data_IF_639611897629
#
_entry.id   IF_639611897629
#
_cell.length_a   1.000
_cell.length_b   1.000
_cell.length_c   1.000
_cell.angle_alpha   90.00
_cell.angle_beta   90.00
_cell.angle_gamma   90.00
#
_symmetry.space_group_name_H-M   'P 1'
#
loop_
_entity.id
_entity.type
_entity.pdbx_description
1 polymer ?
#
# COMPACT_ATOMS: atom_id res chain seq x y z
N UNK A 1 5.07 -9.58 25.06
CA UNK A 1 5.97 -9.52 24.59
C UNK A 1 7.14 -8.33 24.47
N UNK A 2 8.64 -8.64 24.56
CA UNK A 2 9.55 -7.44 24.02
C UNK A 2 10.43 -8.06 23.17
N UNK A 3 10.43 -6.63 22.68
CA UNK A 3 11.51 -6.93 21.19
C UNK A 3 12.83 -6.79 21.81
N UNK A 4 13.40 -7.88 20.82
CA UNK A 4 15.03 -8.47 20.92
C UNK A 4 15.45 -7.00 20.48
N UNK A 5 16.76 -6.83 20.30
CA UNK A 5 17.93 -6.32 19.50
C UNK A 5 17.46 -6.57 18.19
N UNK A 6 17.29 -7.73 17.75
CA UNK A 6 17.31 -8.32 16.27
C UNK A 6 15.94 -7.59 15.87
N UNK A 7 14.96 -7.20 16.45
CA UNK A 7 13.54 -7.29 15.75
C UNK A 7 13.57 -6.04 16.08
N UNK A 8 14.28 -4.50 16.59
CA UNK A 8 14.63 -3.55 16.90
C UNK A 8 15.69 -2.85 15.34
N UNK A 9 16.68 -3.95 15.06
CA UNK A 9 17.61 -3.99 13.84
C UNK A 9 16.76 -3.90 12.88
N UNK A 10 16.19 -5.42 12.70
CA UNK A 10 15.47 -5.37 11.28
C UNK A 10 14.45 -4.46 10.80
N UNK A 11 13.14 -3.78 12.25
CA UNK A 11 12.57 -2.83 12.09
C UNK A 11 13.10 -1.53 11.29
N UNK A 12 14.52 -1.16 12.06
CA UNK A 12 15.48 0.50 11.52
C UNK A 12 15.71 -0.32 10.43
N UNK A 13 16.29 -1.30 9.83
CA UNK A 13 17.29 -1.78 8.68
C UNK A 13 15.66 -1.18 7.38
N UNK A 14 14.49 -1.91 7.77
CA UNK A 14 13.32 -1.45 6.74
C UNK A 14 12.97 0.02 6.30
N UNK A 15 13.53 0.40 7.58
CA UNK A 15 13.06 1.62 7.81
C UNK A 15 14.23 2.80 6.44
N UNK A 16 14.97 2.26 7.28
CA UNK A 16 16.29 2.63 6.79
C UNK A 16 16.36 2.52 4.94
N UNK A 17 15.89 0.80 4.64
CA UNK A 17 15.54 0.72 2.90
C UNK A 17 14.94 1.60 2.10
N UNK A 18 13.46 1.39 3.54
CA UNK A 18 12.12 2.14 2.45
C UNK A 18 12.44 3.48 2.35
N UNK A 19 12.95 4.47 3.48
CA UNK A 19 13.58 6.06 3.45
C UNK A 19 14.57 6.06 2.41
N UNK A 20 15.35 4.94 2.39
CA UNK A 20 17.11 5.32 1.53
C UNK A 20 16.35 5.28 -0.20
N UNK A 21 15.47 4.26 -0.29
CA UNK A 21 15.01 4.39 -1.77
C UNK A 21 14.31 5.15 -2.19
N UNK A 22 13.13 5.84 -0.95
CA UNK A 22 12.65 7.21 -1.41
C UNK A 22 13.40 8.48 -1.58
N UNK A 23 14.35 8.58 -0.81
CA UNK A 23 15.49 9.84 -0.69
C UNK A 23 16.25 9.29 -2.25
N UNK A 24 16.83 7.97 -2.28
CA UNK A 24 17.81 7.61 -3.72
C UNK A 24 16.89 8.45 -4.57
N UNK A 25 15.84 8.20 -5.15
CA UNK A 25 15.23 8.63 -6.02
C UNK A 25 14.46 9.89 -6.09
N UNK A 26 14.42 10.63 -4.69
CA UNK A 26 13.97 12.34 -4.30
C UNK A 26 15.15 13.24 -4.73
N UNK A 27 16.49 12.51 -4.30
CA UNK A 27 17.85 13.58 -4.48
C UNK A 27 18.90 12.90 -5.59
N UNK A 28 18.64 11.91 -6.10
CA UNK A 28 19.35 11.22 -7.57
C UNK A 28 18.23 11.68 -8.89
N UNK A 29 19.03 13.03 -9.52
CA UNK A 29 18.56 13.99 -10.20
C UNK A 29 17.95 12.98 -11.40
N UNK A 30 16.54 13.38 -11.93
CA UNK A 30 15.53 13.07 -13.23
C UNK A 30 14.69 13.87 -12.98
N UNK A 31 14.58 15.03 -12.99
CA UNK A 31 13.27 15.78 -12.61
C UNK A 31 12.61 16.17 -13.67
N UNK A 32 11.11 15.76 -13.86
CA UNK A 32 9.63 15.40 -15.13
C UNK A 32 9.66 17.16 -14.85
N UNK A 33 9.52 17.42 -15.86
CA UNK A 33 8.99 18.61 -16.50
C UNK A 33 8.05 19.82 -15.93
N UNK A 34 7.00 18.36 -16.01
CA UNK A 34 5.47 18.71 -16.13
C UNK A 34 4.52 18.33 -15.02
N UNK A 35 3.52 18.67 -14.28
CA UNK A 35 2.91 18.15 -13.59
C UNK A 35 2.23 17.10 -13.93
N UNK A 36 1.93 17.23 -15.01
CA UNK A 36 0.81 15.85 -15.96
C UNK A 36 2.01 14.28 -15.63
N UNK A 37 3.46 14.76 -16.21
CA UNK A 37 4.37 14.10 -16.45
C UNK A 37 4.67 13.19 -14.95
N UNK A 38 4.49 13.68 -13.78
CA UNK A 38 4.80 13.70 -12.38
C UNK A 38 3.87 12.57 -12.07
N UNK A 39 2.31 12.78 -12.54
CA UNK A 39 1.24 12.52 -12.01
C UNK A 39 0.69 11.32 -12.97
N UNK A 40 1.06 11.02 -13.76
CA UNK A 40 0.73 9.55 -15.25
C UNK A 40 1.97 9.33 -15.35
N UNK A 41 3.16 9.81 -14.05
CA UNK A 41 4.63 8.80 -14.76
C UNK A 41 4.95 8.20 -16.43
N UNK A 42 4.57 9.61 -17.19
CA UNK A 42 5.09 9.53 -18.59
C UNK A 42 4.16 8.29 -18.71
N UNK A 43 3.07 7.84 -18.83
CA UNK A 43 2.55 6.80 -19.49
C UNK A 43 2.98 5.27 -19.68
N UNK A 44 4.52 5.22 -19.49
CA UNK A 44 5.62 4.12 -20.09
C UNK A 44 5.72 3.17 -19.22
N UNK A 45 4.94 2.69 -18.30
CA UNK A 45 5.50 1.66 -17.52
C UNK A 45 4.71 0.32 -17.90
N UNK A 46 4.94 -0.57 -17.70
CA UNK A 46 4.32 -2.17 -17.52
C UNK A 46 3.83 -2.18 -16.64
N UNK A 47 2.30 -3.14 -17.20
CA UNK A 47 1.30 -3.20 -16.36
C UNK A 47 1.24 -4.01 -14.69
N UNK A 48 2.76 -4.94 -14.73
CA UNK A 48 2.98 -5.42 -13.60
C UNK A 48 3.43 -4.87 -12.43
N UNK A 49 3.86 -3.94 -12.27
CA UNK A 49 4.47 -2.97 -11.48
C UNK A 49 3.30 -2.46 -11.25
N UNK A 50 2.44 -1.67 -12.04
CA UNK A 50 1.15 -0.72 -11.59
C UNK A 50 0.41 -1.43 -11.18
N UNK A 51 0.02 -2.81 -10.99
CA UNK A 51 -1.17 -3.76 -10.58
C UNK A 51 -0.33 -3.71 -9.30
N UNK A 52 0.75 -3.89 -9.16
CA UNK A 52 1.81 -4.67 -8.00
C UNK A 52 1.25 -3.29 -6.64
N UNK A 53 1.97 -2.24 -7.14
CA UNK A 53 1.36 -1.18 -6.16
C UNK A 53 -0.12 -0.37 -5.96
N UNK A 54 -0.66 -0.98 -7.07
CA UNK A 54 -2.52 -0.99 -6.82
C UNK A 54 -2.53 -1.89 -5.73
N UNK A 55 -1.88 -3.56 -5.71
CA UNK A 55 -1.93 -4.32 -4.72
C UNK A 55 -1.75 -3.48 -3.36
N UNK A 56 -0.81 -2.97 -3.44
CA UNK A 56 0.01 -2.79 -2.11
C UNK A 56 -0.87 -1.64 -1.11
N UNK A 57 -1.63 -0.49 -2.29
CA UNK A 57 -2.20 0.47 -1.76
C UNK A 57 -3.54 -0.28 -1.39
N UNK A 58 -4.18 -1.37 -1.73
CA UNK A 58 -5.02 -2.16 -0.99
C UNK A 58 -4.08 -2.85 0.72
N UNK A 59 -3.69 -3.05 0.52
CA UNK A 59 -2.40 -3.85 1.58
C UNK A 59 -2.25 -3.07 2.84
N UNK A 60 -3.42 -2.19 3.85
CA UNK A 60 -3.36 -1.36 5.00
C UNK A 60 -3.44 -2.52 5.82
N UNK A 61 -2.69 -2.32 6.93
CA UNK A 61 -2.94 -2.81 8.72
C UNK A 61 -3.76 -3.28 9.30
N UNK A 62 -5.36 -2.91 8.32
CA UNK A 62 -6.28 -3.33 8.83
C UNK A 62 -6.83 -4.14 8.29
N UNK A 63 -6.37 -4.74 6.94
CA UNK A 63 -6.40 -5.93 6.37
C UNK A 63 -5.55 -6.90 7.16
N UNK A 64 -4.55 -6.79 7.34
CA UNK A 64 -3.49 -7.28 8.08
C UNK A 64 -3.77 -8.18 9.44
N UNK A 65 -4.66 -7.31 10.22
CA UNK A 65 -5.37 -7.43 11.46
C UNK A 65 -6.58 -8.34 11.38
N UNK A 66 -7.58 -7.59 10.13
CA UNK A 66 -9.03 -7.80 10.50
C UNK A 66 -9.28 -9.04 9.61
N UNK A 67 -8.64 -9.72 8.23
CA UNK A 67 -8.98 -10.50 7.76
C UNK A 67 -8.62 -12.02 8.53
N UNK A 68 -7.70 -12.09 9.18
CA UNK A 68 -7.71 -13.06 10.62
C UNK A 68 -8.91 -13.37 11.22
N UNK A 69 -9.14 -12.24 11.59
CA UNK A 69 -10.34 -12.04 12.64
C UNK A 69 -11.67 -11.92 12.40
N UNK A 70 -11.94 -11.63 10.91
CA UNK A 70 -13.27 -12.13 10.50
C UNK A 70 -13.43 -13.33 10.05
N UNK A 71 -12.63 -14.05 9.22
CA UNK A 71 -11.83 -15.97 8.85
C UNK A 71 -12.21 -16.24 10.50
N UNK A 72 -12.05 -15.90 11.46
CA UNK A 72 -12.07 -16.29 12.97
C UNK A 72 -13.69 -16.19 13.08
N UNK A 73 -13.95 -15.15 13.25
CA UNK A 73 -15.49 -14.87 13.32
C UNK A 73 -16.90 -15.92 12.50
N UNK A 74 -16.57 -15.34 11.47
CA UNK A 74 -17.05 -16.40 10.14
C UNK A 74 -16.64 -17.41 9.27
N UNK A 75 -15.39 -17.58 9.46
CA UNK A 75 -15.08 -18.84 8.68
C UNK A 75 -15.08 -18.69 7.30
N UNK A 76 -15.23 -19.94 6.51
CA UNK A 76 -15.58 -20.06 5.62
C UNK A 76 -16.25 -19.16 4.08
N UNK A 77 -17.20 -18.52 5.40
CA UNK A 77 -18.40 -18.04 4.85
C UNK A 77 -17.78 -16.23 4.14
N UNK A 78 -16.39 -16.13 5.05
CA UNK A 78 -15.59 -15.13 4.55
C UNK A 78 -14.87 -15.46 3.15
N UNK A 79 -15.06 -16.22 2.19
CA UNK A 79 -14.70 -16.54 1.12
C UNK A 79 -15.69 -15.98 0.24
N UNK A 80 -16.50 -15.90 0.25
CA UNK A 80 -17.84 -14.82 -0.66
C UNK A 80 -17.79 -13.52 -0.54
N UNK A 81 -17.32 -12.93 0.40
CA UNK A 81 -16.50 -11.59 0.13
C UNK A 81 -15.17 -11.54 -0.77
N UNK A 82 -14.15 -12.73 -0.73
CA UNK A 82 -13.64 -12.76 -1.63
C UNK A 82 -13.63 -13.01 -2.98
N UNK A 83 -14.34 -13.80 -3.21
CA UNK A 83 -15.01 -13.81 -4.47
C UNK A 83 -15.82 -12.70 -4.80
N UNK A 84 -16.60 -11.77 -4.19
CA UNK A 84 -17.16 -10.42 -4.76
C UNK A 84 -16.02 -9.53 -5.01
N UNK A 85 -14.85 -9.61 -3.89
CA UNK A 85 -13.52 -8.24 -4.47
C UNK A 85 -13.14 -9.11 -5.77
N UNK A 86 -12.87 -10.38 -6.67
CA UNK A 86 -12.41 -10.51 -7.43
C UNK A 86 -13.52 -10.15 -8.23
N UNK A 87 -14.60 -10.46 -8.57
CA UNK A 87 -15.26 -10.15 -9.38
C UNK A 87 -15.57 -8.59 -9.41
N UNK A 88 -15.69 -7.96 -8.66
CA UNK A 88 -15.68 -6.68 -8.38
C UNK A 88 -14.34 -5.85 -9.22
N UNK A 89 -13.47 -6.00 -9.23
CA UNK A 89 -12.02 -5.88 -9.61
C UNK A 89 -11.65 -6.04 -11.07
N UNK A 90 -12.40 -7.70 -11.37
CA UNK A 90 -12.53 -7.77 -12.95
C UNK A 90 -13.55 -7.15 -13.52
N UNK A 91 -14.69 -6.72 -13.37
CA UNK A 91 -15.71 -5.74 -14.06
C UNK A 91 -14.86 -4.75 -14.00
N UNK A 92 -14.42 -3.95 -12.84
CA UNK A 92 -13.24 -2.56 -13.07
C UNK A 92 -12.62 -2.56 -14.05
N UNK A 93 -11.76 -3.52 -14.34
CA UNK A 93 -10.88 -3.48 -15.37
C UNK A 93 -11.13 -3.65 -16.29
N UNK A 94 -12.38 -4.17 -17.03
CA UNK A 94 -12.61 -4.60 -18.18
C UNK A 94 -13.77 -3.63 -18.61
N UNK A 95 -14.88 -2.92 -17.64
CA UNK A 95 -15.51 -1.74 -18.26
C UNK A 95 -15.14 -0.12 -18.33
N UNK A 96 -14.76 -0.08 -16.79
CA UNK A 96 -14.12 1.33 -16.54
C UNK A 96 -13.02 1.42 -16.68
N UNK A 97 -11.85 0.50 -16.74
CA UNK A 97 -10.47 1.01 -17.39
C UNK A 97 -10.22 1.54 -18.63
N UNK A 98 -10.73 0.81 -19.65
CA UNK A 98 -10.86 1.66 -21.04
C UNK A 98 -11.76 2.81 -21.37
N UNK A 99 -13.17 3.16 -20.57
CA UNK A 99 -13.51 4.38 -21.10
C UNK A 99 -11.92 5.35 -20.45
N UNK A 100 -11.79 4.93 -18.78
CA UNK A 100 -10.93 6.08 -18.40
C UNK A 100 -9.37 5.91 -19.27
N UNK A 101 -9.13 5.56 -19.85
CA UNK A 101 -7.75 5.41 -20.52
C UNK A 101 -8.07 6.03 -21.72
N UNK A 102 -9.32 5.87 -22.90
CA UNK A 102 -9.55 6.49 -24.07
C UNK A 102 -9.90 8.10 -24.12
N UNK A 103 -10.34 8.53 -22.71
CA UNK A 103 -10.31 9.87 -22.57
C UNK A 103 -9.47 10.56 -21.93
N UNK A 104 -8.72 10.17 -21.78
CA UNK A 104 -7.02 10.17 -21.15
C UNK A 104 -7.00 11.26 -19.73
N UNK A 105 -7.86 11.09 -19.35
CA UNK A 105 -8.05 12.09 -17.82
C UNK A 105 -6.87 11.57 -16.71
N UNK A 106 -6.65 12.69 -16.05
CA UNK A 106 -5.43 12.91 -15.53
C UNK A 106 -6.27 12.46 -14.00
N UNK A 107 -7.53 13.15 -13.80
CA UNK A 107 -8.19 12.17 -12.70
C UNK A 107 -9.60 11.85 -12.69
N UNK A 108 -9.94 10.64 -11.97
CA UNK A 108 -11.70 10.12 -12.17
C UNK A 108 -12.37 11.00 -11.99
N UNK A 109 -12.35 12.29 -10.90
CA UNK A 109 -13.24 13.29 -10.88
C UNK A 109 -13.68 14.56 -12.48
N UNK A 110 -12.59 14.28 -12.64
CA UNK A 110 -12.83 14.80 -14.32
C UNK A 110 -13.58 14.66 -15.45
N UNK A 111 -14.09 12.99 -15.27
CA UNK A 111 -15.14 12.64 -15.91
C UNK A 111 -16.19 13.25 -15.45
N UNK A 112 -16.52 13.00 -14.15
CA UNK A 112 -17.51 13.69 -13.23
C UNK A 112 -18.23 15.47 -13.55
N UNK A 113 -16.67 15.77 -13.76
CA UNK A 113 -17.17 17.40 -14.25
C UNK A 113 -17.48 17.34 -16.00
N UNK A 114 -17.12 16.28 -16.83
CA UNK A 114 -17.21 16.12 -18.15
C UNK A 114 -18.42 15.55 -18.62
N UNK A 115 -19.18 14.76 -17.30
CA UNK A 115 -20.48 13.86 -17.70
C UNK A 115 -21.52 14.80 -17.06
N UNK A 116 -21.29 15.47 -16.25
CA UNK A 116 -22.59 15.98 -15.11
C UNK A 116 -22.25 17.73 -14.93
N UNK A 117 -21.89 18.07 -13.97
CA UNK A 117 -21.44 19.12 -13.87
C UNK A 117 -19.96 19.79 -12.87
N UNK A 118 -19.76 20.41 -12.38
CA UNK A 118 -18.40 21.40 -11.53
C UNK A 118 -18.73 20.96 -10.25
N UNK A 119 -19.76 20.83 -9.75
CA UNK A 119 -20.59 21.05 -8.34
C UNK A 119 -20.50 19.48 -8.35
N UNK A 120 -20.68 18.42 -8.77
CA UNK A 120 -20.47 17.13 -8.67
C UNK A 120 -19.25 16.41 -8.88
N UNK A 121 -18.13 17.35 -9.44
CA UNK A 121 -16.57 17.04 -9.64
C UNK A 121 -16.24 17.75 -8.02
N UNK A 122 -17.01 18.44 -7.83
CA UNK A 122 -16.26 19.10 -5.98
C UNK A 122 -17.24 18.43 -5.13
N UNK A 123 -18.55 17.62 -5.35
CA UNK A 123 -19.09 16.95 -4.28
C UNK A 123 -18.09 15.80 -3.97
N UNK A 124 -17.77 15.17 -5.11
CA UNK A 124 -17.23 13.86 -5.19
C UNK A 124 -16.01 14.03 -4.86
N UNK A 125 -14.63 14.56 -5.23
CA UNK A 125 -13.44 15.42 -4.65
C UNK A 125 -13.60 15.41 -3.42
N UNK A 126 -14.53 16.22 -2.53
CA UNK A 126 -14.50 16.59 -0.78
C UNK A 126 -15.14 15.59 -0.41
N UNK A 127 -16.44 14.57 -0.61
CA UNK A 127 -16.06 13.44 -0.39
C UNK A 127 -14.87 11.62 -0.27
N UNK A 128 -14.29 12.36 -0.87
CA UNK A 128 -13.20 10.95 -0.71
C UNK A 128 -12.13 11.73 -0.09
N UNK A 129 -12.17 12.84 -0.66
CA UNK A 129 -10.72 13.82 0.49
C UNK A 129 -11.60 13.60 2.31
N UNK A 130 -12.66 13.63 2.74
CA UNK A 130 -12.55 13.14 3.59
C UNK A 130 -12.79 11.77 4.42
N UNK A 131 -13.55 10.94 3.33
CA UNK A 131 -13.35 9.43 2.96
C UNK A 131 -12.02 8.80 3.62
N UNK A 132 -10.81 9.20 2.78
CA UNK A 132 -9.46 9.17 3.09
C UNK A 132 -8.49 9.59 4.22
N UNK A 133 -9.49 10.35 4.42
CA UNK A 133 -8.64 11.33 5.45
C UNK A 133 -8.52 10.40 7.03
N UNK A 134 -10.17 9.60 7.13
CA UNK A 134 -11.04 8.97 7.96
C UNK A 134 -10.14 7.96 8.02
N UNK A 135 -10.23 7.60 6.76
CA UNK A 135 -9.78 6.04 6.33
C UNK A 135 -7.46 6.13 7.08
N UNK A 136 -7.03 6.81 6.47
CA UNK A 136 -5.61 7.21 6.91
C UNK A 136 -5.52 6.84 8.34
N UNK A 137 -6.53 8.02 8.92
CA UNK A 137 -6.46 7.84 10.34
C UNK A 137 -6.12 6.63 11.48
N UNK A 138 -7.76 6.12 11.03
CA UNK A 138 -7.55 4.19 11.40
C UNK A 138 -6.21 3.75 11.11
N UNK A 139 -5.67 3.61 9.87
CA UNK A 139 -4.46 2.68 9.13
C UNK A 139 -3.27 3.24 9.92
N UNK A 140 -3.02 4.44 10.32
CA UNK A 140 -1.95 4.95 10.91
C UNK A 140 -1.99 4.25 12.99
N UNK A 141 -3.52 4.57 13.36
CA UNK A 141 -3.67 4.00 14.77
C UNK A 141 -3.41 2.01 15.09
N UNK A 142 -3.46 1.71 13.44
CA UNK A 142 -3.22 0.29 14.21
C UNK A 142 -1.78 0.07 14.83
N UNK A 143 -0.50 0.28 13.88
CA UNK A 143 1.06 -0.20 13.66
C UNK A 143 0.78 0.72 15.33
N UNK A 144 0.46 2.20 15.76
CA UNK A 144 0.78 2.91 16.52
C UNK A 144 0.18 1.85 18.49
N UNK A 145 -0.53 1.62 18.09
CA UNK A 145 -1.52 0.39 19.20
C UNK A 145 -0.75 -0.62 19.24
N UNK A 146 -0.18 -1.04 18.30
CA UNK A 146 1.02 -2.66 18.38
C UNK A 146 2.41 -2.27 18.76
N UNK A 147 2.56 -0.74 18.78
CA UNK A 147 3.83 -0.53 19.27
C UNK A 147 3.56 -0.08 21.03
N UNK A 148 2.76 0.70 21.11
CA UNK A 148 1.97 0.57 22.50
C UNK A 148 2.39 -0.29 22.91
N UNK A 149 2.12 -1.57 22.96
CA UNK A 149 1.57 -2.96 23.19
C UNK A 149 3.25 -3.46 23.52
N UNK A 150 3.98 -3.43 23.10
CA UNK A 150 5.34 -4.15 22.98
C UNK A 150 6.59 -3.04 23.37
N UNK A 151 6.62 -1.80 23.43
CA UNK A 151 7.39 -0.85 23.77
C UNK A 151 6.91 0.02 25.01
N UNK A 152 5.86 -0.14 25.30
CA UNK A 152 5.23 0.91 26.76
C UNK A 152 4.90 2.26 26.18
N UNK A 153 5.42 2.36 24.69
CA UNK A 153 5.10 3.72 25.13
C UNK A 153 3.73 4.77 24.58
N UNK A 154 3.34 5.91 25.28
CA UNK A 154 1.93 6.55 24.89
C UNK A 154 1.90 6.45 23.40
N UNK A 155 0.04 6.09 23.41
CA UNK A 155 -0.29 5.61 21.84
C UNK A 155 -0.14 7.14 21.43
N UNK A 156 -0.03 8.37 21.89
CA UNK A 156 -0.21 10.23 21.04
C UNK A 156 1.27 9.78 21.07
N UNK A 157 2.50 9.96 21.41
CA UNK A 157 3.83 10.23 21.31
C UNK A 157 3.77 9.11 20.24
N UNK A 158 3.47 8.09 20.07
CA UNK A 158 3.87 7.16 18.65
C UNK A 158 3.26 7.72 17.46
N UNK A 159 2.09 8.13 17.54
CA UNK A 159 1.37 8.62 16.63
C UNK A 159 1.43 10.07 15.81
N UNK A 160 1.91 10.77 16.92
CA UNK A 160 2.74 12.12 16.96
C UNK A 160 4.16 12.17 16.19
N UNK A 161 5.22 11.33 16.77
CA UNK A 161 6.12 10.95 16.16
C UNK A 161 6.27 10.13 14.56
N UNK A 162 5.25 8.96 14.25
CA UNK A 162 5.18 8.60 13.33
C UNK A 162 4.69 9.87 12.18
N UNK A 163 3.36 10.48 12.32
CA UNK A 163 3.53 12.05 11.47
C UNK A 163 4.64 12.91 11.05
N UNK A 164 5.23 13.22 12.13
CA UNK A 164 6.18 13.94 12.10
C UNK A 164 7.18 13.62 11.16
N UNK A 165 7.67 11.64 11.45
CA UNK A 165 8.38 11.76 10.09
C UNK A 165 7.69 11.45 9.03
N UNK A 166 6.61 11.10 9.24
CA UNK A 166 6.09 10.68 7.61
C UNK A 166 5.75 12.16 6.69
N UNK A 167 5.66 13.42 7.37
CA UNK A 167 5.49 14.37 6.76
C UNK A 167 6.83 14.51 6.67
N UNK A 168 7.60 15.02 6.81
CA UNK A 168 9.29 15.40 7.11
C UNK A 168 10.12 14.31 5.56
N UNK A 169 9.54 13.20 5.62
CA UNK A 169 10.31 12.51 4.95
C UNK A 169 9.31 12.75 3.32
N UNK A 170 7.67 13.10 3.14
CA UNK A 170 7.26 13.56 2.31
C UNK A 170 7.73 15.04 1.80
N UNK A 171 7.70 15.63 2.60
CA UNK A 171 8.23 17.17 2.54
C UNK A 171 10.03 17.09 1.68
N UNK A 172 11.08 16.02 1.55
CA UNK A 172 12.52 15.95 1.32
C UNK A 172 11.75 15.18 0.07
N UNK A 173 11.12 14.44 -0.38
CA UNK A 173 10.74 13.87 -1.52
C UNK A 173 10.44 14.52 -2.19
N UNK A 174 9.00 15.60 -1.57
CA UNK A 174 8.56 16.49 -2.79
C UNK A 174 9.64 17.73 -3.31
N UNK A 175 10.51 18.03 -2.15
CA UNK A 175 11.32 19.36 -2.31
C UNK A 175 12.45 19.10 -3.15
N UNK A 176 12.76 17.99 -3.10
CA UNK A 176 14.15 17.49 -4.04
C UNK A 176 13.72 17.39 -5.53
N UNK A 177 12.30 17.03 -5.78
CA UNK A 177 12.30 16.99 -7.40
C UNK A 177 12.46 17.92 -7.58
N UNK A 178 12.12 19.67 -7.04
CA UNK A 178 12.01 20.98 -7.82
C UNK A 178 13.00 21.47 -8.21
N UNK A 179 14.36 20.90 -7.64
CA UNK A 179 15.58 21.68 -7.44
C UNK A 179 16.97 21.11 -7.93
N UNK A 180 17.06 20.30 -9.08
CA UNK A 180 18.65 20.32 -9.34
C UNK A 180 18.56 20.13 -11.32
N UNK A 181 19.78 20.53 -11.67
CA UNK A 181 20.21 20.20 -12.87
C UNK A 181 20.32 18.41 -13.08
N UNK A 182 20.15 18.25 -14.41
CA UNK A 182 20.65 16.62 -14.35
C UNK A 182 21.82 16.05 -14.99
N UNK A 183 22.07 14.88 -14.51
CA UNK A 183 23.10 14.09 -14.78
C UNK A 183 23.00 12.60 -16.28
N UNK A 184 24.13 12.57 -16.50
CA UNK A 184 24.12 11.31 -17.73
C UNK A 184 23.90 9.99 -17.00
N UNK A 185 23.46 9.15 -17.67
CA UNK A 185 22.53 8.02 -16.44
C UNK A 185 23.78 6.85 -16.87
N UNK A 186 23.31 6.24 -16.10
CA UNK A 186 24.84 5.02 -15.48
C UNK A 186 24.48 3.90 -16.84
N UNK A 187 25.31 3.44 -17.42
CA UNK A 187 25.19 2.21 -18.61
C UNK A 187 24.66 0.94 -17.55
N UNK A 188 23.93 0.15 -18.26
CA UNK A 188 24.39 -1.31 -17.54
C UNK A 188 23.65 -1.66 -15.68
N UNK A 189 22.97 -0.48 -15.52
CA UNK A 189 22.10 -0.72 -14.41
C UNK A 189 21.14 -1.50 -14.86
N UNK A 190 20.49 -2.38 -13.98
CA UNK A 190 18.94 -3.29 -13.96
C UNK A 190 17.92 -2.16 -14.08
N UNK A 191 17.13 -2.66 -14.56
CA UNK A 191 15.77 -1.39 -14.45
C UNK A 191 15.09 -1.06 -13.27
N UNK A 192 15.35 -1.26 -12.35
CA UNK A 192 15.14 -1.12 -10.56
C UNK A 192 16.02 -0.36 -10.07
N UNK A 193 17.26 0.47 -11.11
CA UNK A 193 18.31 1.27 -10.41
C UNK A 193 18.58 2.23 -11.63
N UNK A 194 17.93 2.98 -12.29
CA UNK A 194 17.70 3.69 -13.63
C UNK A 194 17.34 5.21 -13.08
N UNK A 195 18.46 6.10 -12.46
CA UNK A 195 17.70 7.31 -11.77
C UNK A 195 16.85 8.15 -12.51
N UNK A 196 16.22 7.86 -13.86
CA UNK A 196 15.05 8.83 -14.34
C UNK A 196 13.96 8.71 -14.14
N UNK A 197 13.54 7.97 -12.71
CA UNK A 197 12.13 7.32 -12.30
C UNK A 197 11.48 8.02 -11.24
N UNK A 198 12.11 9.51 -11.04
CA UNK A 198 11.31 10.41 -9.88
C UNK A 198 9.46 10.10 -10.31
N UNK A 199 8.90 11.06 -9.30
CA UNK A 199 7.50 11.17 -9.14
C UNK A 199 6.85 9.80 -8.80
N UNK A 200 5.34 9.07 -9.49
CA UNK A 200 4.60 8.27 -9.37
C UNK A 200 5.61 6.91 -9.53
N UNK A 201 6.57 6.73 -10.09
CA UNK A 201 7.34 5.62 -10.50
C UNK A 201 8.26 5.22 -9.37
N UNK A 202 8.97 6.31 -8.98
CA UNK A 202 9.75 5.79 -7.59
C UNK A 202 8.24 5.24 -6.59
N UNK A 203 7.51 5.85 -6.17
CA UNK A 203 6.36 5.18 -5.57
C UNK A 203 5.54 4.46 -5.59
N UNK A 204 5.71 3.37 -7.24
CA UNK A 204 5.44 2.47 -7.43
C UNK A 204 6.10 1.53 -7.42
N UNK A 205 7.73 1.88 -7.07
CA UNK A 205 8.55 0.76 -6.69
C UNK A 205 8.45 0.90 -5.80
N UNK A 206 8.58 1.63 -4.58
CA UNK A 206 8.95 1.42 -3.67
C UNK A 206 7.79 0.32 -2.63
N UNK A 207 6.46 0.43 -3.95
CA UNK A 207 5.26 -0.20 -3.15
C UNK A 207 5.49 -1.78 -3.99
N UNK A 208 5.63 -1.66 -4.97
CA UNK A 208 6.58 -3.57 -5.05
C UNK A 208 7.23 -3.92 -4.11
N UNK A 209 8.68 -3.28 -3.95
CA UNK A 209 9.34 -3.75 -2.90
C UNK A 209 8.43 -4.18 -1.79
N UNK A 210 7.72 -3.24 -1.10
CA UNK A 210 7.00 -3.52 0.33
C UNK A 210 5.97 -4.40 -0.19
N UNK A 211 5.47 -5.02 -0.86
CA UNK A 211 4.27 -6.16 -1.36
C UNK A 211 5.55 -7.58 -1.17
N UNK A 212 6.71 -7.64 -1.73
CA UNK A 212 7.36 -8.33 -1.32
C UNK A 212 7.33 -8.45 0.25
N UNK A 213 8.19 -7.65 0.68
CA UNK A 213 8.34 -7.57 2.27
C UNK A 213 6.91 -8.56 3.05
N UNK A 214 5.69 -7.54 2.86
CA UNK A 214 4.69 -8.13 3.35
C UNK A 214 3.97 -9.40 3.27
N UNK A 215 4.05 -9.73 2.00
CA UNK A 215 3.72 -10.86 1.38
C UNK A 215 4.70 -12.26 2.16
N UNK A 216 5.66 -12.33 2.28
CA UNK A 216 7.18 -12.68 3.09
C UNK A 216 6.62 -13.01 4.13
N UNK A 217 6.48 -11.41 5.05
CA UNK A 217 5.67 -11.95 6.75
C UNK A 217 4.18 -12.20 6.63
N UNK A 218 3.41 -12.21 5.68
CA UNK A 218 2.36 -12.81 5.56
C UNK A 218 2.64 -14.76 5.76
N UNK A 219 3.41 -14.94 4.96
CA UNK A 219 3.98 -16.53 4.71
C UNK A 219 4.45 -16.84 5.86
N UNK A 220 5.50 -16.43 6.29
CA UNK A 220 6.04 -16.44 8.04
C UNK A 220 5.06 -16.85 9.17
N UNK A 221 4.38 -15.85 9.19
CA UNK A 221 3.18 -15.74 10.01
C UNK A 221 2.38 -17.15 9.86
N UNK A 222 1.91 -17.04 8.83
CA UNK A 222 0.99 -18.13 8.27
C UNK A 222 1.64 -19.92 8.74
N UNK A 223 3.03 -20.06 8.12
CA UNK A 223 4.19 -21.20 8.50
C UNK A 223 4.40 -21.19 10.05
N UNK A 224 4.39 -20.33 10.63
CA UNK A 224 4.62 -20.55 11.95
C UNK A 224 2.93 -20.61 12.35
N UNK A 225 2.36 -20.41 12.54
CA UNK A 225 0.80 -20.35 12.96
C UNK A 225 0.34 -22.23 13.01
N UNK A 226 0.53 -23.10 11.91
CA UNK A 226 0.09 -24.12 11.80
C UNK A 226 1.58 -24.65 11.78
N UNK A 227 2.69 -24.63 11.89
CA UNK A 227 3.46 -25.32 12.58
C UNK A 227 3.58 -25.62 14.49
N UNK A 228 2.65 -24.32 14.96
CA UNK A 228 2.45 -24.19 16.48
C UNK A 228 1.02 -24.67 16.70
N UNK A 229 0.03 -25.13 15.36
CA UNK A 229 -1.30 -25.88 15.74
C UNK A 229 -0.72 -27.27 15.63
N UNK A 230 0.17 -27.86 14.99
CA UNK A 230 0.32 -29.31 15.14
C UNK A 230 0.24 -29.77 14.07
N UNK A 231 0.59 -28.75 12.64
CA UNK A 231 0.49 -29.02 11.19
C UNK A 231 -1.06 -29.05 10.58
N UNK A 232 -1.01 -28.68 9.01
CA UNK A 232 -2.08 -28.10 8.70
C UNK A 232 -3.28 -29.18 8.75
N UNK A 233 -3.22 -30.71 8.80
CA UNK A 233 -4.12 -31.39 8.83
C UNK A 233 -4.92 -30.99 10.45
N UNK A 234 -4.12 -30.79 11.36
CA UNK A 234 -4.72 -30.06 12.86
C UNK A 234 -5.11 -28.89 12.48
N UNK A 235 -4.79 -27.77 11.63
CA UNK A 235 -5.48 -26.87 11.33
C UNK A 235 -6.96 -27.18 10.61
N UNK A 236 -6.83 -27.85 10.08
CA UNK A 236 -8.15 -28.13 9.53
C UNK A 236 -9.35 -28.61 10.40
N UNK A 237 -8.59 -29.80 10.99
CA UNK A 237 -9.60 -30.48 11.85
C UNK A 237 -10.10 -29.43 13.18
N UNK A 238 -9.56 -28.48 13.68
CA UNK A 238 -9.38 -27.57 14.52
C UNK A 238 -10.93 -26.47 13.75
N UNK A 239 -10.75 -26.14 12.33
CA UNK A 239 -11.29 -25.18 11.95
C UNK A 239 -13.01 -26.14 11.96
N UNK A 240 -13.05 -27.41 11.39
CA UNK A 240 -14.32 -28.19 11.40
C UNK A 240 -14.64 -28.36 12.48
N UNK A 241 -13.92 -28.89 13.52
CA UNK A 241 -14.68 -29.07 14.53
C UNK A 241 -15.18 -28.05 15.57
N UNK A 242 -15.07 -27.07 15.14
CA UNK A 242 -15.42 -25.31 15.49
C UNK A 242 -16.34 -24.63 14.59
N UNK A 243 -16.97 -25.60 14.09
CA UNK A 243 -17.76 -25.16 12.88
C UNK A 243 -17.92 -24.04 11.41
N UNK A 244 -16.45 -23.78 11.82
CA UNK A 244 -16.49 -22.75 10.59
C UNK A 244 -16.15 -23.24 8.87
N UNK A 245 -16.09 -24.29 8.93
CA UNK A 245 -15.50 -24.89 7.62
C UNK A 245 -17.40 -25.50 7.07
N UNK A 246 -18.49 -25.51 7.69
CA UNK A 246 -19.70 -25.57 7.66
C UNK A 246 -20.19 -24.40 6.18
N UNK A 247 -20.54 -25.14 4.66
CA UNK A 247 -21.24 -23.70 3.79
C UNK A 247 -22.52 -23.38 3.60
N UNK A 248 -23.43 -24.33 4.74
CA UNK A 248 -25.07 -25.04 4.12
C UNK A 248 -25.06 -24.15 4.92
N UNK A 249 -25.36 -23.45 5.99
CA UNK A 249 -26.18 -22.99 7.07
C UNK A 249 -25.59 -21.40 7.14
#
# INVERSE_FOLDING_TARGET
>A
LTFSLWDYGVFGLMLLISTGIGLFHGLTKGGQKTAEDFFTGGRRMSALPVGLSLSASFMSAIQVLGVPAEAYRYGVKFLWMCLGQLLNTLLTAQLFLPVFYRLGLTSTYEYLERRFNRSVRLCGTLQYVAATMLYTGIVIYAPALILNQVTGLDIWASLLSTGIICTFYTTIVSAGTRGSRGFPGIPGAHPWLHPAQGGMKAVIWTDVFQVFVMLSGFIAIIIRGVLLAGGPARVLAIAANGSRVNFGE
#
